data_IF_694127659121
#
_entry.id   IF_694127659121
#
_cell.length_a   1.000
_cell.length_b   1.000
_cell.length_c   1.000
_cell.angle_alpha   90.00
_cell.angle_beta   90.00
_cell.angle_gamma   90.00
#
_symmetry.space_group_name_H-M   'P 1'
#
loop_
_entity.id
_entity.type
_entity.pdbx_description
1 polymer ?
#
# COMPACT_ATOMS: atom_id res chain seq x y z
N UNK A 1 -7.96 -37.08 -9.32
CA UNK A 1 -7.81 -36.72 -8.04
C UNK A 1 -8.55 -35.14 -8.17
N UNK A 2 -9.57 -34.75 -7.71
CA UNK A 2 -9.84 -33.35 -7.91
C UNK A 2 -8.67 -32.40 -7.55
N UNK A 3 -8.03 -31.14 -8.28
CA UNK A 3 -6.60 -30.65 -7.97
C UNK A 3 -8.08 -29.57 -6.76
N UNK A 4 -7.24 -29.43 -5.35
CA UNK A 4 -7.52 -28.04 -4.61
C UNK A 4 -6.92 -26.29 -5.36
N UNK A 5 -8.11 -25.87 -5.12
CA UNK A 5 -7.46 -24.49 -5.78
C UNK A 5 -6.83 -23.92 -5.09
N UNK A 6 -5.90 -23.39 -5.38
CA UNK A 6 -4.59 -22.24 -4.64
C UNK A 6 -4.48 -20.63 -4.74
N UNK A 7 -5.62 -20.43 -4.99
CA UNK A 7 -6.29 -18.84 -5.35
C UNK A 7 -6.91 -18.74 -4.38
N UNK A 8 -7.12 -17.50 -3.39
CA UNK A 8 -8.22 -16.86 -2.48
C UNK A 8 -9.52 -17.28 -2.98
N UNK A 9 -9.87 -16.55 -4.29
CA UNK A 9 -11.12 -16.79 -4.45
C UNK A 9 -11.71 -18.56 -4.81
N UNK A 10 -10.74 -19.11 -5.47
CA UNK A 10 -11.02 -20.51 -5.62
C UNK A 10 -11.15 -21.06 -4.18
N UNK A 11 -10.82 -20.84 -3.11
CA UNK A 11 -10.27 -21.58 -1.81
C UNK A 11 -11.78 -21.17 -1.38
N UNK A 12 -12.34 -20.03 -1.47
CA UNK A 12 -13.10 -19.24 -0.79
C UNK A 12 -14.79 -19.87 -1.34
N UNK A 13 -14.65 -19.77 -2.99
CA UNK A 13 -15.59 -20.99 -3.69
C UNK A 13 -15.90 -22.52 -3.21
N UNK A 14 -14.74 -23.44 -3.41
CA UNK A 14 -14.70 -23.99 -2.82
C UNK A 14 -15.28 -24.84 -1.38
N UNK A 15 -14.84 -23.83 -0.61
CA UNK A 15 -15.41 -23.37 0.85
C UNK A 15 -17.16 -23.49 0.62
N UNK A 16 -17.80 -22.28 0.26
CA UNK A 16 -18.88 -21.86 0.12
C UNK A 16 -19.67 -23.59 -0.78
N UNK A 17 -19.35 -23.64 -2.08
CA UNK A 17 -20.04 -25.04 -2.44
C UNK A 17 -19.74 -26.11 -1.55
N UNK A 18 -18.82 -26.33 -0.52
CA UNK A 18 -18.83 -27.68 0.39
C UNK A 18 -19.69 -26.83 1.03
N UNK A 19 -20.21 -26.19 1.57
CA UNK A 19 -20.79 -25.68 3.21
C UNK A 19 -22.67 -25.62 2.31
N UNK A 20 -22.49 -25.46 1.16
CA UNK A 20 -23.94 -25.69 0.28
C UNK A 20 -24.69 -27.15 0.25
N UNK A 21 -23.29 -27.88 0.26
CA UNK A 21 -23.43 -29.23 -0.62
C UNK A 21 -23.55 -30.26 0.68
N UNK A 22 -23.28 -29.51 1.76
CA UNK A 22 -23.30 -30.61 2.94
C UNK A 22 -24.74 -30.08 3.55
N UNK A 23 -25.00 -28.78 3.52
CA UNK A 23 -26.70 -27.83 3.75
C UNK A 23 -27.79 -28.95 3.16
N UNK A 24 -27.21 -29.37 1.72
CA UNK A 24 -28.56 -29.73 1.03
C UNK A 24 -28.71 -31.46 0.89
N UNK A 25 -27.48 -31.86 1.65
CA UNK A 25 -27.38 -33.84 1.78
C UNK A 25 -27.22 -34.18 3.09
N UNK A 26 -27.97 -33.29 4.33
CA UNK A 26 -27.94 -33.71 5.32
C UNK A 26 -28.45 -35.03 5.70
N UNK A 27 -29.27 -35.89 4.62
CA UNK A 27 -29.86 -37.04 5.31
C UNK A 27 -28.21 -38.24 4.79
N UNK A 28 -27.90 -37.84 3.78
CA UNK A 28 -26.32 -38.09 3.26
C UNK A 28 -25.04 -38.55 4.52
N UNK A 29 -24.98 -37.61 4.47
CA UNK A 29 -24.28 -36.86 5.80
C UNK A 29 -24.68 -36.94 7.05
N UNK A 30 -24.86 -37.58 8.04
CA UNK A 30 -25.87 -36.98 9.27
C UNK A 30 -25.05 -36.71 10.45
N UNK A 31 -23.61 -37.22 10.33
CA UNK A 31 -22.51 -36.55 11.31
C UNK A 31 -21.21 -35.71 10.12
N UNK A 32 -20.93 -35.16 9.73
CA UNK A 32 -20.18 -34.47 9.12
C UNK A 32 -19.16 -34.44 10.38
N UNK A 33 -17.57 -34.49 9.93
CA UNK A 33 -16.49 -33.84 11.18
C UNK A 33 -16.34 -32.14 10.78
N UNK A 34 -16.55 -31.36 10.19
CA UNK A 34 -16.25 -30.32 10.55
C UNK A 34 -18.18 -29.57 9.76
N UNK A 35 -18.80 -28.84 10.60
CA UNK A 35 -20.37 -28.56 10.44
C UNK A 35 -20.19 -27.04 9.19
N UNK A 36 -21.49 -27.10 8.87
CA UNK A 36 -21.73 -26.07 7.85
C UNK A 36 -21.32 -24.63 8.59
N UNK A 37 -21.55 -24.65 9.86
CA UNK A 37 -21.37 -23.13 10.48
C UNK A 37 -20.10 -22.79 10.79
N UNK A 38 -18.84 -24.19 11.41
CA UNK A 38 -17.59 -24.03 11.28
C UNK A 38 -17.26 -23.11 10.14
N UNK A 39 -17.93 -23.76 8.83
CA UNK A 39 -17.28 -23.56 7.20
C UNK A 39 -17.39 -22.35 7.04
N UNK A 40 -18.67 -22.19 7.33
CA UNK A 40 -18.89 -20.24 7.10
C UNK A 40 -18.07 -19.38 8.08
N UNK A 41 -17.82 -19.52 8.87
CA UNK A 41 -17.28 -18.71 10.30
C UNK A 41 -15.63 -18.67 9.68
N UNK A 42 -15.37 -19.85 9.38
CA UNK A 42 -13.88 -19.31 8.53
C UNK A 42 -13.86 -19.03 7.46
N UNK A 43 -14.82 -18.67 6.27
CA UNK A 43 -14.73 -18.11 5.35
C UNK A 43 -14.90 -16.62 5.67
N UNK A 44 -15.83 -16.13 6.82
CA UNK A 44 -15.82 -14.97 7.23
C UNK A 44 -14.74 -14.42 7.84
N UNK A 45 -14.04 -14.94 8.14
CA UNK A 45 -12.34 -14.79 9.04
C UNK A 45 -11.41 -14.66 7.91
N UNK A 46 -11.37 -15.04 6.63
CA UNK A 46 -10.85 -15.09 5.52
C UNK A 46 -11.26 -13.84 4.95
N UNK A 47 -12.52 -13.78 4.81
CA UNK A 47 -12.83 -12.46 4.03
C UNK A 47 -12.53 -10.89 4.99
N UNK A 48 -12.85 -10.92 6.22
CA UNK A 48 -12.21 -9.99 6.93
C UNK A 48 -10.78 -9.81 7.16
N UNK A 49 -10.12 -10.94 6.75
CA UNK A 49 -8.44 -10.75 7.19
C UNK A 49 -7.90 -10.13 5.07
N UNK A 50 -8.77 -10.28 4.59
CA UNK A 50 -8.29 -10.02 3.03
C UNK A 50 -8.97 -8.34 2.82
N UNK A 51 -9.94 -8.10 3.61
CA UNK A 51 -10.45 -6.48 3.65
C UNK A 51 -9.39 -5.49 4.53
N UNK A 52 -9.01 -6.22 5.70
CA UNK A 52 -8.22 -5.47 6.76
C UNK A 52 -7.02 -5.46 5.46
N UNK A 53 -6.31 -6.20 4.77
CA UNK A 53 -5.04 -6.10 3.98
C UNK A 53 -5.30 -5.34 3.01
N UNK A 54 -6.76 -5.08 2.50
CA UNK A 54 -7.18 -3.86 1.66
C UNK A 54 -6.83 -2.66 1.91
N UNK A 55 -7.25 -2.62 3.56
CA UNK A 55 -7.51 -1.78 4.02
C UNK A 55 -5.88 -0.79 4.17
N UNK A 56 -5.32 -1.87 4.83
CA UNK A 56 -3.71 -1.13 5.05
C UNK A 56 -3.19 -1.17 3.72
N UNK A 57 -3.28 -1.12 2.25
CA UNK A 57 -2.93 -0.82 1.34
C UNK A 57 -3.16 0.57 0.99
N UNK A 58 -4.99 0.69 1.09
CA UNK A 58 -4.97 1.94 0.90
C UNK A 58 -4.47 3.05 1.99
N UNK A 59 -4.70 2.83 3.04
CA UNK A 59 -3.77 3.47 4.20
C UNK A 59 -2.34 3.88 3.54
N UNK A 60 -1.45 3.09 3.38
CA UNK A 60 0.04 2.82 2.82
C UNK A 60 0.19 4.05 1.68
N UNK A 61 -1.17 4.49 0.55
CA UNK A 61 -0.78 4.50 -0.34
C UNK A 61 -1.50 6.52 0.19
N UNK A 62 -2.53 6.35 0.98
CA UNK A 62 -3.03 7.38 1.21
C UNK A 62 -1.58 8.65 2.16
N UNK A 63 -0.67 7.48 2.55
CA UNK A 63 0.25 8.02 3.71
C UNK A 63 1.66 8.54 2.41
N UNK A 64 2.12 8.01 1.47
CA UNK A 64 2.75 8.16 0.41
C UNK A 64 2.74 9.09 -0.78
N UNK A 65 1.19 9.59 -0.74
CA UNK A 65 0.52 11.00 -1.35
C UNK A 65 0.91 11.99 -0.35
N UNK A 66 0.83 12.13 0.89
CA UNK A 66 0.87 12.33 1.62
C UNK A 66 2.00 13.45 1.68
N UNK A 67 3.04 12.10 2.28
CA UNK A 67 4.43 12.74 2.15
C UNK A 67 5.09 12.88 0.67
N UNK A 68 4.62 12.79 -0.44
CA UNK A 68 4.94 13.16 -1.29
C UNK A 68 4.46 14.77 -1.94
N UNK A 69 3.25 15.13 -1.46
CA UNK A 69 2.70 16.29 -1.35
C UNK A 69 3.68 17.38 -0.40
N UNK A 70 4.08 16.41 0.50
CA UNK A 70 5.21 17.53 2.00
C UNK A 70 6.21 17.93 1.12
N UNK A 71 7.05 16.86 0.55
CA UNK A 71 8.06 16.79 -0.61
C UNK A 71 7.49 17.79 -1.90
N UNK A 72 6.63 17.93 -2.33
CA UNK A 72 6.37 19.03 -3.37
C UNK A 72 6.42 20.58 -2.43
N UNK A 73 5.64 20.71 -1.65
CA UNK A 73 5.62 21.66 -0.79
C UNK A 73 6.63 22.35 -0.39
N UNK A 74 7.67 21.33 0.53
CA UNK A 74 9.16 22.01 0.32
C UNK A 74 10.12 22.32 -0.61
N UNK A 75 9.86 21.43 -1.65
CA UNK A 75 10.78 22.14 -3.11
C UNK A 75 10.46 22.99 -3.42
N UNK A 76 9.04 23.50 -3.69
CA UNK A 76 8.35 24.65 -3.80
C UNK A 76 9.28 25.76 -3.47
N UNK A 77 9.21 25.62 -1.79
CA UNK A 77 9.61 26.65 -0.80
C UNK A 77 11.47 27.10 -1.00
N UNK A 78 11.57 25.60 -1.57
CA UNK A 78 13.19 26.04 -1.84
C UNK A 78 13.49 26.33 -2.89
N UNK A 79 12.84 26.14 -4.24
CA UNK A 79 12.95 27.21 -5.74
C UNK A 79 12.84 28.80 -5.67
N UNK A 80 11.43 29.07 -4.33
CA UNK A 80 11.21 30.34 -4.11
C UNK A 80 12.57 30.84 -3.54
N UNK A 81 13.19 30.71 -2.57
CA UNK A 81 14.70 30.91 -1.93
C UNK A 81 16.06 30.88 -2.89
N UNK A 82 16.31 29.84 -4.11
CA UNK A 82 17.52 29.70 -4.84
C UNK A 82 16.73 31.08 -5.47
N UNK A 83 15.45 31.56 -6.30
CA UNK A 83 14.98 32.44 -7.26
C UNK A 83 15.30 33.82 -6.64
N UNK A 84 15.49 33.85 -5.26
CA UNK A 84 15.16 35.32 -4.92
C UNK A 84 16.64 35.41 -4.36
N UNK A 85 17.62 34.36 -4.00
CA UNK A 85 18.87 35.01 -4.13
C UNK A 85 19.70 35.38 -5.17
N UNK A 86 19.35 34.32 -6.45
CA UNK A 86 19.65 34.60 -7.75
C UNK A 86 19.24 36.18 -8.04
N UNK A 87 17.87 36.69 -8.00
CA UNK A 87 17.83 37.94 -8.19
C UNK A 87 18.54 39.21 -7.48
N UNK A 88 18.56 39.03 -6.47
CA UNK A 88 19.52 39.59 -5.37
C UNK A 88 20.98 39.48 -5.77
N UNK A 89 21.64 38.44 -6.39
CA UNK A 89 23.22 37.99 -6.57
C UNK A 89 23.61 37.73 -5.35
N UNK A 90 22.76 37.07 -4.69
CA UNK A 90 23.48 36.68 -3.44
C UNK A 90 23.48 34.90 -3.49
N UNK A 91 23.31 34.16 -4.72
CA UNK A 91 23.39 32.98 -4.88
C UNK A 91 24.90 32.17 -3.92
N UNK A 92 25.75 33.31 -4.34
CA UNK A 92 27.06 32.31 -3.73
C UNK A 92 27.12 32.36 -2.17
N UNK A 93 26.49 33.01 -1.50
CA UNK A 93 26.25 33.60 0.08
C UNK A 93 25.16 32.11 0.24
N UNK A 94 24.37 31.73 -0.20
CA UNK A 94 23.15 30.90 -0.36
C UNK A 94 23.91 29.04 -0.64
N UNK A 95 24.95 29.12 -1.57
CA UNK A 95 25.80 27.82 -1.82
C UNK A 95 26.58 28.08 -0.68
N UNK A 96 27.36 29.11 0.07
CA UNK A 96 28.07 28.23 0.96
C UNK A 96 27.34 28.00 2.53
N UNK A 97 26.46 28.55 2.68
CA UNK A 97 25.55 28.17 3.74
C UNK A 97 24.71 26.41 3.76
N UNK A 98 24.69 26.12 2.53
CA UNK A 98 24.54 24.47 1.96
C UNK A 98 25.63 23.64 1.88
N UNK A 99 26.34 24.12 1.03
CA UNK A 99 28.07 23.58 1.56
C UNK A 99 28.34 23.34 2.78
N UNK A 100 28.40 24.29 4.19
CA UNK A 100 28.42 23.77 5.62
C UNK A 100 27.39 22.49 5.72
N UNK A 101 25.99 22.46 5.47
CA UNK A 101 25.47 21.79 5.60
C UNK A 101 25.55 20.49 4.66
N UNK A 102 26.56 20.37 3.82
CA UNK A 102 27.05 19.01 3.22
C UNK A 102 26.08 18.74 1.92
N UNK A 103 25.19 19.79 1.62
CA UNK A 103 24.46 19.87 0.43
C UNK A 103 24.87 20.57 -0.73
N UNK A 104 25.00 20.32 -1.84
CA UNK A 104 25.68 21.25 -3.13
C UNK A 104 24.79 21.67 -4.08
N UNK A 105 24.71 22.50 -3.55
CA UNK A 105 23.68 23.69 -4.33
C UNK A 105 23.85 24.11 -5.70
N UNK A 106 24.77 24.04 -6.31
CA UNK A 106 25.18 24.10 -7.33
C UNK A 106 24.75 23.00 -8.55
N UNK A 107 24.01 22.42 -8.49
CA UNK A 107 23.13 21.30 -9.27
C UNK A 107 21.67 20.90 -9.10
N UNK A 108 21.03 21.89 -9.27
CA UNK A 108 19.68 21.88 -9.69
C UNK A 108 19.40 20.70 -10.60
N UNK A 109 20.22 20.18 -11.33
CA UNK A 109 19.41 18.48 -12.43
C UNK A 109 20.28 17.61 -12.07
N UNK A 110 20.74 17.63 -10.33
CA UNK A 110 20.97 16.23 -9.83
C UNK A 110 20.40 15.75 -9.36
N UNK A 111 19.04 16.78 -9.21
CA UNK A 111 17.56 16.47 -7.73
C UNK A 111 16.75 15.49 -8.49
N UNK A 112 16.89 15.55 -9.89
CA UNK A 112 15.99 14.65 -11.04
C UNK A 112 16.46 13.15 -11.10
N UNK A 113 17.28 13.04 -10.39
CA UNK A 113 18.47 11.87 -11.09
C UNK A 113 17.63 10.47 -9.50
N UNK A 114 17.65 11.12 -8.23
CA UNK A 114 17.64 10.10 -7.14
C UNK A 114 15.78 9.68 -6.65
N UNK A 115 15.19 9.79 -7.90
CA UNK A 115 13.42 9.38 -7.38
C UNK A 115 13.32 8.49 -8.62
N UNK A 116 13.75 7.12 -8.48
CA UNK A 116 13.74 6.13 -9.27
C UNK A 116 13.58 4.96 -8.61
#
# INVERSE_FOLDING_TARGET
MAQFPRDETGVLGLAQEIADGLAANRSTYPAPPVSVEEIEAATEDCNAARDAVQAAKAALDAAIKAKEKAFDTLEDKMKKEIRYAENTGQITTMQSLSSSAGVDARSPLRWKRRVR
#
